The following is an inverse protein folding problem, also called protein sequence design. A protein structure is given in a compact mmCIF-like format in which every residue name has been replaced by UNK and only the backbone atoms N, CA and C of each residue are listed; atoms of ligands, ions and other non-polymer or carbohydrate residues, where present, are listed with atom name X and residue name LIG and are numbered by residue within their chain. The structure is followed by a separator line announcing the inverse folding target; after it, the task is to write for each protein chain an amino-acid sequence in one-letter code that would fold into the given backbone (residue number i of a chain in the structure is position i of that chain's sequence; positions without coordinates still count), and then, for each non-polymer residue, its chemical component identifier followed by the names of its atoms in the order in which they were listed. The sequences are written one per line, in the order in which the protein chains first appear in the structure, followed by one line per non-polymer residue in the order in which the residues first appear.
data_IF_902441115077
#
_entry.id   IF_902441115077
#
_cell.length_a   1.000
_cell.length_b   1.000
_cell.length_c   1.000
_cell.angle_alpha   90.00
_cell.angle_beta   90.00
_cell.angle_gamma   90.00
#
_symmetry.space_group_name_H-M   'P 1'
#
loop_
_entity.id
_entity.type
_entity.pdbx_description
1 polymer ?
2 non-polymer ?
3 non-polymer ?
4 water ?
#
# COMPACT_ATOMS: atom_id res chain seq x y z
N UNK A 6 16.64 -15.78 7.57
CA UNK A 6 15.70 -15.92 8.71
C UNK A 6 15.24 -14.54 9.14
N UNK A 7 15.46 -14.19 10.40
CA UNK A 7 15.06 -12.88 10.90
C UNK A 7 16.27 -12.06 11.28
N UNK A 8 16.15 -10.75 11.15
CA UNK A 8 17.24 -9.85 11.49
C UNK A 8 16.68 -8.69 12.29
N UNK A 9 16.80 -8.75 13.64
CA UNK A 9 16.27 -7.66 14.46
C UNK A 9 17.01 -6.34 14.27
N UNK A 10 16.35 -5.24 14.62
CA UNK A 10 16.98 -3.93 14.52
C UNK A 10 16.49 -3.13 15.72
N UNK A 11 17.31 -2.21 16.19
CA UNK A 11 16.94 -1.41 17.35
C UNK A 11 17.07 0.09 17.03
N UNK A 12 16.07 0.87 17.37
CA UNK A 12 16.10 2.33 17.13
C UNK A 12 16.37 3.02 18.47
N UNK A 13 17.24 4.02 18.44
CA UNK A 13 17.65 4.75 19.63
C UNK A 13 17.28 6.23 19.58
N UNK A 14 17.12 6.84 20.75
CA UNK A 14 16.71 8.21 20.81
C UNK A 14 17.62 9.10 20.00
N UNK A 15 17.02 9.90 19.14
CA UNK A 15 17.86 10.66 18.26
C UNK A 15 17.75 12.17 18.45
N UNK A 16 18.79 12.86 17.98
CA UNK A 16 18.85 14.30 18.00
C UNK A 16 17.98 14.65 16.79
N UNK A 17 17.67 15.92 16.64
CA UNK A 17 16.83 16.33 15.53
C UNK A 17 17.15 15.74 14.18
N UNK A 18 16.11 15.35 13.46
CA UNK A 18 16.28 14.81 12.11
C UNK A 18 16.32 16.02 11.20
N UNK A 19 17.19 15.98 10.21
CA UNK A 19 17.35 17.14 9.35
C UNK A 19 17.78 16.77 7.95
N UNK A 20 17.14 17.38 6.95
CA UNK A 20 17.52 17.10 5.59
C UNK A 20 16.38 17.24 4.63
N UNK A 21 16.70 17.01 3.35
CA UNK A 21 15.73 17.06 2.25
C UNK A 21 16.02 15.78 1.49
N UNK A 22 14.97 15.00 1.24
CA UNK A 22 15.14 13.72 0.56
C UNK A 22 13.99 13.41 -0.37
N UNK A 23 14.28 12.68 -1.44
CA UNK A 23 13.23 12.27 -2.37
C UNK A 23 12.77 10.89 -1.87
N UNK A 24 11.47 10.72 -1.72
CA UNK A 24 10.90 9.46 -1.26
C UNK A 24 10.79 8.49 -2.43
N UNK A 25 10.91 7.17 -2.16
CA UNK A 25 10.80 6.19 -3.25
C UNK A 25 9.41 6.24 -3.91
N UNK A 26 9.31 5.69 -5.11
CA UNK A 26 8.06 5.69 -5.85
C UNK A 26 6.89 5.00 -5.19
N UNK A 27 5.70 5.40 -5.60
CA UNK A 27 4.46 4.85 -5.04
C UNK A 27 4.30 3.37 -5.43
N UNK A 28 4.06 2.53 -4.44
CA UNK A 28 3.91 1.08 -4.66
C UNK A 28 2.67 0.75 -5.50
N UNK A 29 1.53 1.32 -5.14
CA UNK A 29 0.29 1.07 -5.88
C UNK A 29 0.42 1.39 -7.36
N UNK A 30 0.94 2.57 -7.67
CA UNK A 30 1.10 2.95 -9.07
C UNK A 30 2.19 2.12 -9.76
N UNK A 31 3.23 1.76 -9.01
CA UNK A 31 4.31 0.97 -9.60
C UNK A 31 3.82 -0.41 -10.02
N UNK A 32 3.04 -1.05 -9.17
CA UNK A 32 2.50 -2.38 -9.52
C UNK A 32 1.70 -2.24 -10.83
N UNK A 33 0.82 -1.25 -10.87
CA UNK A 33 -0.05 -1.05 -12.04
C UNK A 33 0.73 -0.65 -13.29
N UNK A 34 1.86 0.01 -13.11
CA UNK A 34 2.69 0.42 -14.26
C UNK A 34 3.23 -0.83 -14.96
N UNK A 35 3.70 -1.79 -14.16
CA UNK A 35 4.22 -3.04 -14.73
C UNK A 35 3.06 -3.82 -15.34
N UNK A 36 1.92 -3.86 -14.65
CA UNK A 36 0.79 -4.62 -15.17
C UNK A 36 0.21 -4.06 -16.46
N UNK A 37 -0.08 -2.76 -16.46
CA UNK A 37 -0.68 -2.18 -17.65
C UNK A 37 0.32 -2.05 -18.76
N UNK A 38 1.58 -1.76 -18.41
CA UNK A 38 2.62 -1.69 -19.41
C UNK A 38 2.80 -3.06 -20.07
N UNK A 39 2.71 -4.13 -19.27
CA UNK A 39 2.89 -5.46 -19.85
C UNK A 39 1.71 -5.93 -20.68
N UNK A 40 0.54 -5.39 -20.40
CA UNK A 40 -0.65 -5.78 -21.13
C UNK A 40 -0.90 -4.97 -22.38
N UNK A 41 -0.51 -3.70 -22.36
CA UNK A 41 -0.79 -2.81 -23.48
C UNK A 41 -0.07 -3.11 -24.78
N UNK A 42 -0.55 -2.48 -25.83
CA UNK A 42 0.06 -2.64 -27.14
C UNK A 42 1.25 -1.69 -27.24
N UNK A 43 2.39 -2.21 -27.66
CA UNK A 43 3.52 -1.34 -27.82
C UNK A 43 4.36 -1.11 -26.57
N UNK A 44 5.11 -0.03 -26.59
CA UNK A 44 6.05 0.26 -25.50
C UNK A 44 5.57 1.20 -24.42
N UNK A 45 5.91 0.85 -23.18
CA UNK A 45 5.59 1.70 -22.05
C UNK A 45 6.93 2.05 -21.40
N UNK A 46 7.11 3.32 -20.99
CA UNK A 46 8.34 3.78 -20.36
C UNK A 46 8.00 4.34 -18.99
N UNK A 47 8.69 3.85 -17.95
CA UNK A 47 8.38 4.26 -16.58
C UNK A 47 9.58 4.86 -15.85
N UNK A 48 9.41 6.04 -15.27
CA UNK A 48 10.47 6.64 -14.47
C UNK A 48 9.91 6.75 -13.05
N UNK A 49 10.79 6.62 -12.06
CA UNK A 49 10.40 6.71 -10.67
C UNK A 49 9.84 5.44 -10.07
N UNK A 50 9.95 4.30 -10.77
CA UNK A 50 9.40 3.05 -10.25
C UNK A 50 9.97 2.62 -8.91
N UNK A 51 9.10 2.12 -8.03
CA UNK A 51 9.55 1.59 -6.75
C UNK A 51 10.14 0.22 -7.05
N UNK A 52 11.37 -0.02 -6.61
CA UNK A 52 12.02 -1.29 -6.87
C UNK A 52 12.05 -2.21 -5.65
N UNK A 53 11.00 -2.13 -4.85
CA UNK A 53 10.89 -2.99 -3.68
C UNK A 53 10.53 -4.41 -4.13
N UNK A 54 10.66 -5.38 -3.23
CA UNK A 54 10.40 -6.77 -3.60
C UNK A 54 9.00 -7.04 -4.15
N UNK A 55 7.98 -6.39 -3.59
CA UNK A 55 6.60 -6.60 -4.04
C UNK A 55 6.44 -6.27 -5.52
N UNK A 56 7.01 -5.13 -5.93
CA UNK A 56 6.87 -4.68 -7.31
C UNK A 56 7.67 -5.55 -8.27
N UNK A 57 8.85 -5.95 -7.85
CA UNK A 57 9.66 -6.81 -8.71
C UNK A 57 8.92 -8.12 -8.94
N UNK A 58 8.22 -8.64 -7.94
CA UNK A 58 7.47 -9.88 -8.14
C UNK A 58 6.36 -9.69 -9.19
N UNK A 59 5.67 -8.55 -9.17
CA UNK A 59 4.65 -8.30 -10.19
C UNK A 59 5.30 -8.29 -11.58
N UNK A 60 6.46 -7.66 -11.68
CA UNK A 60 7.16 -7.63 -12.95
C UNK A 60 7.50 -9.03 -13.46
N UNK A 61 7.95 -9.89 -12.56
CA UNK A 61 8.29 -11.25 -12.96
C UNK A 61 7.06 -12.02 -13.41
N UNK A 62 5.91 -11.75 -12.77
CA UNK A 62 4.70 -12.44 -13.18
C UNK A 62 4.30 -11.98 -14.59
N UNK A 63 4.45 -10.69 -14.87
CA UNK A 63 4.12 -10.20 -16.22
C UNK A 63 5.06 -10.81 -17.28
N UNK A 64 6.33 -10.93 -16.94
CA UNK A 64 7.30 -11.55 -17.87
C UNK A 64 6.89 -13.00 -18.14
N UNK A 65 6.39 -13.67 -17.10
CA UNK A 65 5.97 -15.05 -17.23
C UNK A 65 4.81 -15.21 -18.20
N UNK A 66 4.11 -14.13 -18.48
CA UNK A 66 2.97 -14.17 -19.39
C UNK A 66 3.25 -13.48 -20.71
N UNK A 67 4.52 -13.22 -20.99
CA UNK A 67 4.88 -12.66 -22.29
C UNK A 67 5.38 -11.25 -22.45
N UNK A 68 5.31 -10.45 -21.40
CA UNK A 68 5.80 -9.08 -21.48
C UNK A 68 7.32 -9.04 -21.40
N UNK A 69 7.95 -8.13 -22.12
CA UNK A 69 9.39 -8.01 -22.04
C UNK A 69 9.62 -6.78 -21.17
N UNK A 70 10.36 -6.95 -20.08
CA UNK A 70 10.63 -5.86 -19.15
C UNK A 70 12.13 -5.73 -18.94
N UNK A 71 12.63 -4.50 -19.00
CA UNK A 71 14.07 -4.24 -18.83
C UNK A 71 14.26 -2.84 -18.27
N UNK A 72 15.42 -2.59 -17.68
CA UNK A 72 15.71 -1.26 -17.14
C UNK A 72 16.89 -0.66 -17.90
N UNK A 73 16.66 0.50 -18.51
CA UNK A 73 17.69 1.22 -19.29
C UNK A 73 17.95 2.51 -18.54
N UNK A 74 19.15 2.67 -17.98
CA UNK A 74 19.42 3.86 -17.20
C UNK A 74 18.46 3.88 -16.02
N UNK A 75 17.70 4.96 -15.85
CA UNK A 75 16.75 5.02 -14.74
C UNK A 75 15.31 4.78 -15.19
N UNK A 76 15.13 4.28 -16.41
CA UNK A 76 13.79 4.07 -16.97
C UNK A 76 13.48 2.59 -17.21
N UNK A 77 12.31 2.14 -16.77
CA UNK A 77 11.91 0.77 -17.04
C UNK A 77 11.16 0.83 -18.38
N UNK A 78 11.51 -0.06 -19.30
CA UNK A 78 10.88 -0.08 -20.62
C UNK A 78 10.18 -1.42 -20.75
N UNK A 79 8.92 -1.38 -21.14
CA UNK A 79 8.13 -2.59 -21.26
C UNK A 79 7.55 -2.74 -22.64
N UNK A 80 7.66 -3.93 -23.21
CA UNK A 80 7.04 -4.20 -24.51
C UNK A 80 5.85 -5.08 -24.13
N UNK A 81 4.65 -4.54 -24.32
CA UNK A 81 3.43 -5.25 -23.95
C UNK A 81 2.93 -6.23 -24.98
N UNK A 82 2.02 -7.11 -24.55
CA UNK A 82 1.47 -8.15 -25.43
C UNK A 82 0.18 -7.74 -26.10
N UNK A 83 -0.37 -6.60 -25.69
CA UNK A 83 -1.65 -6.14 -26.22
C UNK A 83 -2.81 -6.75 -25.43
N UNK A 84 -3.91 -6.02 -25.29
CA UNK A 84 -5.04 -6.56 -24.54
C UNK A 84 -5.50 -7.86 -25.19
N UNK A 85 -5.69 -8.88 -24.36
CA UNK A 85 -6.10 -10.20 -24.82
C UNK A 85 -4.92 -11.08 -25.24
N UNK A 86 -3.72 -10.53 -25.13
CA UNK A 86 -2.52 -11.25 -25.53
C UNK A 86 -1.69 -11.97 -24.49
N UNK A 87 -2.16 -12.04 -23.26
CA UNK A 87 -1.40 -12.72 -22.22
C UNK A 87 -1.24 -14.20 -22.56
N UNK A 88 -0.05 -14.72 -22.28
CA UNK A 88 0.29 -16.11 -22.57
C UNK A 88 0.24 -16.94 -21.28
N UNK A 89 -0.15 -18.20 -21.40
CA UNK A 89 -0.26 -19.07 -20.24
C UNK A 89 1.07 -19.24 -19.52
N UNK A 90 1.12 -18.97 -18.20
CA UNK A 90 2.39 -19.12 -17.50
C UNK A 90 2.79 -20.59 -17.33
N UNK A 91 4.09 -20.84 -17.41
CA UNK A 91 4.62 -22.20 -17.28
C UNK A 91 4.56 -22.71 -15.84
N UNK A 92 4.81 -21.81 -14.90
CA UNK A 92 4.83 -22.21 -13.50
C UNK A 92 3.96 -21.28 -12.67
N UNK A 93 3.80 -21.58 -11.38
CA UNK A 93 2.97 -20.72 -10.53
C UNK A 93 3.55 -19.32 -10.50
N UNK A 94 2.66 -18.35 -10.33
CA UNK A 94 3.03 -16.94 -10.24
C UNK A 94 3.26 -16.68 -8.76
N UNK A 95 4.49 -16.36 -8.40
CA UNK A 95 4.88 -16.14 -7.00
C UNK A 95 4.85 -14.66 -6.65
N UNK A 96 3.88 -14.27 -5.83
CA UNK A 96 3.73 -12.89 -5.45
C UNK A 96 4.39 -12.51 -4.13
N UNK A 97 5.11 -13.46 -3.55
CA UNK A 97 5.80 -13.17 -2.30
C UNK A 97 4.89 -12.61 -1.22
N UNK A 98 5.16 -11.37 -0.79
CA UNK A 98 4.37 -10.70 0.26
C UNK A 98 3.26 -9.82 -0.29
N UNK A 99 3.17 -9.71 -1.63
CA UNK A 99 2.25 -8.75 -2.26
C UNK A 99 0.83 -9.10 -2.62
N UNK A 100 -0.12 -8.69 -1.78
CA UNK A 100 -1.52 -8.96 -2.10
C UNK A 100 -1.98 -8.15 -3.31
N UNK A 101 -1.45 -6.94 -3.45
CA UNK A 101 -1.83 -6.11 -4.60
C UNK A 101 -1.54 -6.83 -5.92
N UNK A 102 -0.31 -7.31 -6.06
CA UNK A 102 0.04 -8.02 -7.29
C UNK A 102 -0.82 -9.26 -7.46
N UNK A 103 -0.96 -10.01 -6.38
CA UNK A 103 -1.74 -11.25 -6.42
C UNK A 103 -3.19 -11.03 -6.79
N UNK A 104 -3.88 -10.20 -6.02
CA UNK A 104 -5.29 -10.00 -6.25
C UNK A 104 -5.60 -9.35 -7.59
N UNK A 105 -4.81 -8.37 -8.01
CA UNK A 105 -5.07 -7.74 -9.29
C UNK A 105 -4.77 -8.71 -10.42
N UNK A 106 -3.73 -9.52 -10.27
CA UNK A 106 -3.41 -10.45 -11.35
C UNK A 106 -4.46 -11.56 -11.43
N UNK A 107 -5.06 -11.93 -10.30
CA UNK A 107 -6.13 -12.94 -10.34
C UNK A 107 -7.24 -12.47 -11.28
N UNK A 108 -7.62 -11.20 -11.15
CA UNK A 108 -8.65 -10.67 -12.02
C UNK A 108 -8.16 -10.58 -13.45
N UNK A 109 -6.95 -10.07 -13.63
CA UNK A 109 -6.38 -9.90 -14.97
C UNK A 109 -6.33 -11.20 -15.79
N UNK A 110 -5.76 -12.25 -15.20
CA UNK A 110 -5.58 -13.49 -15.97
C UNK A 110 -6.59 -14.59 -15.70
N UNK A 111 -7.35 -14.45 -14.63
CA UNK A 111 -8.34 -15.47 -14.28
C UNK A 111 -9.39 -15.66 -15.37
N UNK A 112 -9.65 -14.61 -16.14
CA UNK A 112 -10.65 -14.65 -17.21
C UNK A 112 -10.13 -15.21 -18.55
N UNK A 113 -8.85 -15.59 -18.59
CA UNK A 113 -8.26 -16.18 -19.79
C UNK A 113 -8.46 -17.68 -19.75
N UNK A 114 -8.64 -18.27 -20.93
CA UNK A 114 -8.90 -19.70 -21.06
C UNK A 114 -7.64 -20.59 -20.96
N UNK A 115 -6.95 -20.48 -19.84
CA UNK A 115 -5.79 -21.33 -19.53
C UNK A 115 -5.66 -21.33 -18.01
N UNK A 116 -4.87 -22.25 -17.47
CA UNK A 116 -4.70 -22.32 -16.02
C UNK A 116 -3.64 -21.35 -15.52
N UNK A 117 -3.87 -20.78 -14.34
CA UNK A 117 -2.90 -19.91 -13.69
C UNK A 117 -2.92 -20.26 -12.19
N UNK A 118 -1.74 -20.42 -11.59
CA UNK A 118 -1.66 -20.74 -10.18
C UNK A 118 -0.96 -19.60 -9.44
N UNK A 119 -1.44 -19.31 -8.24
CA UNK A 119 -0.95 -18.19 -7.46
C UNK A 119 -0.43 -18.67 -6.10
N UNK A 120 0.79 -18.29 -5.77
CA UNK A 120 1.40 -18.66 -4.49
C UNK A 120 2.06 -17.44 -3.87
N UNK A 121 2.45 -17.56 -2.62
CA UNK A 121 3.07 -16.43 -1.95
C UNK A 121 3.73 -16.87 -0.67
N UNK A 122 4.17 -15.91 0.14
CA UNK A 122 4.88 -16.24 1.38
C UNK A 122 3.97 -16.61 2.54
N UNK A 123 4.55 -16.81 3.71
CA UNK A 123 3.73 -17.24 4.86
C UNK A 123 2.68 -16.20 5.25
N UNK A 124 2.99 -14.93 5.03
CA UNK A 124 2.04 -13.87 5.33
C UNK A 124 0.89 -13.83 4.30
N UNK A 125 1.24 -13.76 3.02
CA UNK A 125 0.22 -13.69 1.97
C UNK A 125 -0.70 -14.92 1.93
N UNK A 126 -0.13 -16.07 2.24
CA UNK A 126 -0.88 -17.31 2.23
C UNK A 126 -1.98 -17.41 3.28
N UNK A 127 -1.95 -16.53 4.28
CA UNK A 127 -2.99 -16.51 5.32
C UNK A 127 -4.09 -15.48 5.04
N UNK A 128 -3.87 -14.60 4.06
CA UNK A 128 -4.83 -13.54 3.76
C UNK A 128 -6.03 -13.97 2.92
N UNK A 129 -7.19 -13.34 3.13
CA UNK A 129 -8.40 -13.70 2.36
C UNK A 129 -8.43 -13.36 0.89
N UNK A 130 -8.75 -14.33 0.03
CA UNK A 130 -8.85 -14.04 -1.39
C UNK A 130 -10.31 -14.14 -1.83
N UNK A 131 -11.20 -14.57 -0.94
CA UNK A 131 -12.60 -14.70 -1.31
C UNK A 131 -13.19 -13.44 -1.88
N UNK A 132 -12.73 -12.30 -1.35
CA UNK A 132 -13.26 -11.01 -1.81
C UNK A 132 -13.05 -10.75 -3.30
N UNK A 133 -12.02 -11.37 -3.88
CA UNK A 133 -11.81 -11.24 -5.33
C UNK A 133 -12.26 -12.51 -6.04
N UNK A 134 -12.14 -13.67 -5.40
CA UNK A 134 -12.57 -14.90 -6.07
C UNK A 134 -14.07 -15.02 -6.29
N UNK A 135 -14.88 -14.44 -5.39
CA UNK A 135 -16.31 -14.49 -5.58
C UNK A 135 -16.78 -13.78 -6.85
N UNK A 136 -16.35 -12.54 -7.09
CA UNK A 136 -16.80 -11.90 -8.33
C UNK A 136 -16.26 -12.66 -9.54
N UNK A 137 -15.05 -13.20 -9.44
CA UNK A 137 -14.52 -13.97 -10.58
C UNK A 137 -15.39 -15.21 -10.83
N UNK A 138 -15.92 -15.84 -9.77
CA UNK A 138 -16.81 -17.00 -9.99
C UNK A 138 -18.06 -16.53 -10.74
N UNK A 139 -18.54 -15.33 -10.44
CA UNK A 139 -19.74 -14.82 -11.12
C UNK A 139 -19.42 -14.59 -12.58
N UNK A 140 -18.17 -14.24 -12.89
CA UNK A 140 -17.75 -14.00 -14.27
C UNK A 140 -17.46 -15.31 -15.04
N UNK A 141 -17.58 -16.45 -14.37
CA UNK A 141 -17.37 -17.73 -15.02
C UNK A 141 -16.03 -18.41 -14.80
N UNK A 142 -15.21 -17.85 -13.92
CA UNK A 142 -13.89 -18.42 -13.65
C UNK A 142 -14.05 -19.60 -12.72
N UNK A 143 -13.29 -20.67 -12.98
CA UNK A 143 -13.30 -21.88 -12.16
C UNK A 143 -12.17 -21.69 -11.17
N UNK A 144 -12.51 -21.85 -9.89
CA UNK A 144 -11.55 -21.64 -8.81
C UNK A 144 -11.25 -22.85 -7.96
N UNK A 145 -9.95 -23.11 -7.73
CA UNK A 145 -9.51 -24.16 -6.83
C UNK A 145 -8.64 -23.42 -5.81
N UNK A 146 -9.06 -23.43 -4.56
CA UNK A 146 -8.34 -22.72 -3.51
C UNK A 146 -8.26 -23.59 -2.26
N UNK A 147 -7.43 -23.15 -1.31
CA UNK A 147 -7.36 -23.85 -0.04
C UNK A 147 -8.52 -23.39 0.83
N UNK A 148 -8.89 -24.18 1.83
CA UNK A 148 -10.01 -23.83 2.69
C UNK A 148 -9.96 -22.39 3.14
N UNK A 149 -11.11 -21.73 3.06
CA UNK A 149 -11.23 -20.33 3.45
C UNK A 149 -10.87 -19.40 2.29
N UNK A 150 -10.75 -19.97 1.09
CA UNK A 150 -10.35 -19.23 -0.12
C UNK A 150 -8.99 -18.55 0.11
N UNK A 151 -8.00 -19.39 0.45
CA UNK A 151 -6.64 -18.94 0.69
C UNK A 151 -5.72 -19.56 -0.36
N UNK A 152 -4.54 -18.98 -0.54
CA UNK A 152 -3.55 -19.52 -1.48
C UNK A 152 -3.04 -20.87 -0.92
N UNK A 153 -2.54 -21.74 -1.80
CA UNK A 153 -2.43 -21.57 -3.26
C UNK A 153 -3.78 -21.60 -3.94
N UNK A 154 -3.89 -20.89 -5.05
CA UNK A 154 -5.14 -20.84 -5.82
C UNK A 154 -4.81 -21.10 -7.27
N UNK A 155 -5.66 -21.90 -7.93
CA UNK A 155 -5.51 -22.11 -9.37
C UNK A 155 -6.81 -21.68 -10.02
N UNK A 156 -6.68 -20.84 -11.05
CA UNK A 156 -7.84 -20.33 -11.78
C UNK A 156 -7.83 -20.86 -13.19
N UNK A 157 -9.01 -20.95 -13.80
CA UNK A 157 -9.14 -21.37 -15.19
C UNK A 157 -10.33 -20.60 -15.71
N UNK A 158 -10.07 -19.68 -16.64
CA UNK A 158 -11.14 -18.88 -17.19
C UNK A 158 -11.98 -19.63 -18.19
N UNK A 159 -13.22 -19.18 -18.44
CA UNK A 159 -14.16 -19.78 -19.39
C UNK A 159 -13.75 -19.35 -20.79
N UNK A 160 -14.33 -19.96 -21.82
CA UNK A 160 -13.99 -19.53 -23.16
C UNK A 160 -14.41 -18.07 -23.36
N UNK A 161 -15.59 -17.74 -22.84
CA UNK A 161 -16.14 -16.39 -22.93
C UNK A 161 -16.60 -15.95 -21.54
N UNK A 162 -15.88 -15.01 -20.92
CA UNK A 162 -16.30 -14.59 -19.58
C UNK A 162 -17.62 -13.80 -19.62
N UNK A 163 -18.26 -13.74 -18.45
CA UNK A 163 -19.54 -13.03 -18.27
C UNK A 163 -19.30 -11.68 -17.59
N UNK A 164 -19.72 -10.57 -18.23
CA UNK A 164 -19.51 -9.28 -17.57
C UNK A 164 -20.49 -9.14 -16.41
N UNK A 165 -20.08 -8.48 -15.33
CA UNK A 165 -20.97 -8.33 -14.20
C UNK A 165 -21.02 -6.87 -13.73
N UNK A 166 -21.97 -6.59 -12.84
CA UNK A 166 -22.10 -5.30 -12.17
C UNK A 166 -21.86 -5.72 -10.73
N UNK A 167 -20.78 -5.23 -10.13
CA UNK A 167 -20.44 -5.66 -8.79
C UNK A 167 -20.33 -4.55 -7.79
N UNK A 168 -21.11 -4.66 -6.70
CA UNK A 168 -21.05 -3.65 -5.65
C UNK A 168 -20.03 -4.16 -4.62
N UNK A 169 -18.91 -3.45 -4.48
CA UNK A 169 -17.85 -3.90 -3.56
C UNK A 169 -18.37 -3.77 -2.12
N UNK A 170 -18.36 -4.89 -1.37
CA UNK A 170 -18.87 -4.86 0.01
C UNK A 170 -18.04 -4.23 1.12
N UNK A 171 -16.74 -4.10 0.91
CA UNK A 171 -15.87 -3.45 1.88
C UNK A 171 -15.06 -2.41 1.10
N UNK A 172 -14.43 -1.46 1.79
CA UNK A 172 -13.69 -0.42 1.09
C UNK A 172 -12.33 -0.85 0.59
N UNK A 173 -12.35 -1.73 -0.41
CA UNK A 173 -11.14 -2.29 -1.00
C UNK A 173 -10.89 -1.86 -2.44
N UNK A 174 -9.78 -1.16 -2.67
CA UNK A 174 -9.40 -0.73 -4.00
C UNK A 174 -8.93 -1.97 -4.75
N UNK A 175 -8.40 -2.97 -4.03
CA UNK A 175 -7.94 -4.18 -4.72
C UNK A 175 -9.10 -4.97 -5.32
N UNK A 176 -10.23 -5.05 -4.63
CA UNK A 176 -11.37 -5.78 -5.20
C UNK A 176 -11.90 -5.01 -6.40
N UNK A 177 -12.03 -3.70 -6.26
CA UNK A 177 -12.49 -2.88 -7.38
C UNK A 177 -11.57 -3.09 -8.58
N UNK A 178 -10.27 -3.08 -8.32
CA UNK A 178 -9.28 -3.21 -9.36
C UNK A 178 -9.30 -4.58 -10.03
N UNK A 179 -9.44 -5.64 -9.24
CA UNK A 179 -9.47 -6.97 -9.81
C UNK A 179 -10.65 -7.15 -10.75
N UNK A 180 -11.83 -6.63 -10.38
CA UNK A 180 -13.00 -6.76 -11.24
C UNK A 180 -12.81 -5.96 -12.54
N UNK A 181 -12.29 -4.74 -12.44
CA UNK A 181 -12.03 -3.96 -13.65
C UNK A 181 -11.01 -4.64 -14.55
N UNK A 182 -9.95 -5.21 -13.97
CA UNK A 182 -8.94 -5.86 -14.83
C UNK A 182 -9.54 -7.09 -15.50
N UNK A 183 -10.43 -7.81 -14.80
CA UNK A 183 -11.06 -8.99 -15.42
C UNK A 183 -11.92 -8.51 -16.58
N UNK A 184 -12.54 -7.35 -16.39
CA UNK A 184 -13.39 -6.79 -17.44
C UNK A 184 -12.62 -6.50 -18.73
N UNK A 185 -11.32 -6.29 -18.65
CA UNK A 185 -10.54 -5.99 -19.87
C UNK A 185 -10.60 -7.12 -20.89
N UNK A 186 -10.74 -8.36 -20.45
CA UNK A 186 -10.81 -9.46 -21.42
C UNK A 186 -12.20 -10.09 -21.48
N UNK A 187 -13.20 -9.33 -21.07
CA UNK A 187 -14.59 -9.78 -21.05
C UNK A 187 -15.43 -8.96 -22.01
N UNK A 188 -16.23 -9.62 -22.86
CA UNK A 188 -17.04 -8.85 -23.80
C UNK A 188 -18.21 -8.20 -23.07
N UNK A 189 -18.52 -6.96 -23.43
CA UNK A 189 -19.64 -6.27 -22.80
C UNK A 189 -19.12 -5.23 -21.82
N UNK A 190 -20.02 -4.72 -20.99
CA UNK A 190 -19.69 -3.70 -20.01
C UNK A 190 -19.60 -4.24 -18.59
N UNK A 191 -18.44 -4.06 -17.97
CA UNK A 191 -18.21 -4.45 -16.58
C UNK A 191 -18.44 -3.19 -15.74
N UNK A 192 -19.21 -3.32 -14.66
CA UNK A 192 -19.48 -2.17 -13.81
C UNK A 192 -19.11 -2.47 -12.37
N UNK A 193 -18.37 -1.55 -11.75
CA UNK A 193 -18.05 -1.71 -10.35
C UNK A 193 -18.72 -0.54 -9.64
N UNK A 194 -19.46 -0.85 -8.58
CA UNK A 194 -20.11 0.19 -7.81
C UNK A 194 -19.35 0.23 -6.48
N UNK A 195 -18.81 1.40 -6.18
CA UNK A 195 -18.02 1.60 -4.99
C UNK A 195 -18.80 2.58 -4.09
N UNK A 196 -19.36 2.08 -2.98
CA UNK A 196 -20.12 2.95 -2.08
C UNK A 196 -19.28 3.97 -1.31
N UNK A 197 -18.01 3.64 -1.08
CA UNK A 197 -17.08 4.51 -0.37
C UNK A 197 -15.82 4.54 -1.23
N UNK A 198 -15.37 5.73 -1.61
CA UNK A 198 -14.21 5.85 -2.47
C UNK A 198 -12.92 5.26 -1.90
N UNK A 199 -12.18 4.57 -2.77
CA UNK A 199 -10.88 4.01 -2.41
C UNK A 199 -9.89 4.52 -3.46
N UNK A 200 -8.59 4.29 -3.23
CA UNK A 200 -7.59 4.81 -4.16
C UNK A 200 -7.98 4.42 -5.58
N UNK A 201 -7.87 5.41 -6.46
CA UNK A 201 -8.34 5.30 -7.83
C UNK A 201 -7.29 5.19 -8.91
N UNK A 202 -6.14 4.65 -8.56
CA UNK A 202 -5.07 4.49 -9.54
C UNK A 202 -5.46 3.63 -10.74
N UNK A 203 -6.24 2.58 -10.52
CA UNK A 203 -6.64 1.73 -11.64
C UNK A 203 -7.45 2.52 -12.64
N UNK A 204 -8.49 3.22 -12.14
CA UNK A 204 -9.35 4.01 -13.04
C UNK A 204 -8.57 5.06 -13.83
N UNK A 205 -7.76 5.85 -13.14
CA UNK A 205 -6.99 6.91 -13.78
C UNK A 205 -6.00 6.36 -14.79
N UNK A 206 -5.28 5.30 -14.41
CA UNK A 206 -4.29 4.74 -15.32
C UNK A 206 -4.92 4.04 -16.52
N UNK A 207 -6.01 3.30 -16.31
CA UNK A 207 -6.65 2.67 -17.46
C UNK A 207 -7.16 3.72 -18.43
N UNK A 208 -7.69 4.84 -17.92
CA UNK A 208 -8.13 5.88 -18.84
C UNK A 208 -6.91 6.41 -19.61
N UNK A 209 -5.78 6.53 -18.92
CA UNK A 209 -4.56 7.03 -19.56
C UNK A 209 -4.02 6.11 -20.63
N UNK A 210 -4.28 4.81 -20.48
CA UNK A 210 -3.85 3.80 -21.46
C UNK A 210 -4.86 3.65 -22.60
N UNK A 211 -5.93 4.46 -22.55
CA UNK A 211 -6.90 4.43 -23.63
C UNK A 211 -8.17 3.62 -23.45
N UNK A 212 -8.37 3.07 -22.26
CA UNK A 212 -9.56 2.27 -22.03
C UNK A 212 -10.81 3.15 -22.03
N UNK A 213 -11.92 2.60 -22.51
CA UNK A 213 -13.20 3.30 -22.48
C UNK A 213 -13.75 3.01 -21.07
N UNK A 214 -13.29 3.79 -20.09
CA UNK A 214 -13.70 3.62 -18.70
C UNK A 214 -14.22 4.96 -18.22
N UNK A 215 -15.41 4.97 -17.62
CA UNK A 215 -15.97 6.21 -17.11
C UNK A 215 -16.25 6.07 -15.61
N UNK A 216 -16.22 7.19 -14.91
CA UNK A 216 -16.53 7.19 -13.49
C UNK A 216 -17.59 8.25 -13.27
N UNK A 217 -18.70 7.87 -12.66
CA UNK A 217 -19.77 8.82 -12.36
C UNK A 217 -19.97 8.79 -10.86
N UNK A 218 -19.99 9.96 -10.23
CA UNK A 218 -20.19 9.98 -8.78
C UNK A 218 -21.51 10.66 -8.47
N UNK A 219 -22.36 9.98 -7.70
CA UNK A 219 -23.65 10.50 -7.31
C UNK A 219 -23.39 11.55 -6.22
N UNK A 220 -24.34 12.44 -5.98
CA UNK A 220 -24.16 13.45 -4.96
C UNK A 220 -23.95 12.81 -3.61
N UNK A 221 -24.43 11.57 -3.44
CA UNK A 221 -24.24 10.91 -2.13
C UNK A 221 -22.88 10.25 -2.01
N UNK A 222 -22.03 10.43 -3.02
CA UNK A 222 -20.67 9.88 -2.98
C UNK A 222 -20.44 8.52 -3.63
N UNK A 223 -21.51 7.79 -3.93
CA UNK A 223 -21.37 6.47 -4.55
C UNK A 223 -20.79 6.60 -5.97
N UNK A 224 -19.80 5.77 -6.26
CA UNK A 224 -19.13 5.78 -7.57
C UNK A 224 -19.55 4.62 -8.44
N UNK A 225 -19.90 4.92 -9.69
CA UNK A 225 -20.30 3.89 -10.66
C UNK A 225 -19.22 3.96 -11.71
N UNK A 226 -18.45 2.89 -11.82
CA UNK A 226 -17.32 2.82 -12.73
C UNK A 226 -17.66 1.79 -13.82
N UNK A 227 -17.70 2.25 -15.06
CA UNK A 227 -18.06 1.39 -16.19
C UNK A 227 -16.87 1.19 -17.11
N UNK A 228 -16.65 -0.05 -17.54
CA UNK A 228 -15.54 -0.34 -18.44
C UNK A 228 -16.02 -1.19 -19.60
N UNK A 229 -15.68 -0.78 -20.83
CA UNK A 229 -16.05 -1.59 -22.00
C UNK A 229 -14.90 -2.58 -22.21
N UNK A 230 -15.22 -3.87 -22.22
CA UNK A 230 -14.19 -4.88 -22.37
C UNK A 230 -13.65 -5.12 -23.75
N UNK A 231 -12.49 -5.78 -23.79
CA UNK A 231 -11.79 -6.16 -25.00
C UNK A 231 -11.44 -5.01 -25.92
N UNK A 232 -11.13 -3.86 -25.32
CA UNK A 232 -10.73 -2.69 -26.08
C UNK A 232 -9.22 -2.54 -26.14
N UNK A 233 -8.72 -1.74 -27.08
CA UNK A 233 -7.28 -1.57 -27.17
C UNK A 233 -6.70 -0.73 -26.04
N UNK A 234 -5.51 -1.10 -25.61
CA UNK A 234 -4.75 -0.36 -24.61
C UNK A 234 -3.45 -0.03 -25.34
N UNK A 235 -2.98 1.19 -25.16
CA UNK A 235 -1.78 1.71 -25.82
C UNK A 235 -0.71 2.07 -24.81
N UNK A 236 0.52 1.62 -25.06
CA UNK A 236 1.64 1.90 -24.19
C UNK A 236 1.81 3.39 -23.90
N UNK A 237 2.25 3.69 -22.68
CA UNK A 237 2.38 5.07 -22.25
C UNK A 237 3.67 5.42 -21.56
N UNK A 238 3.89 6.72 -21.41
CA UNK A 238 5.04 7.21 -20.66
C UNK A 238 4.46 7.49 -19.27
N UNK A 239 5.06 6.91 -18.25
CA UNK A 239 4.57 7.03 -16.88
C UNK A 239 5.66 7.62 -16.00
N UNK A 240 5.30 8.60 -15.18
CA UNK A 240 6.23 9.17 -14.24
C UNK A 240 5.57 8.91 -12.89
N UNK A 241 6.16 7.98 -12.14
CA UNK A 241 5.64 7.57 -10.84
C UNK A 241 5.96 8.57 -9.74
N UNK A 242 4.93 9.03 -8.99
CA UNK A 242 5.14 10.01 -7.91
C UNK A 242 5.64 9.29 -6.67
N UNK A 243 6.12 10.06 -5.69
CA UNK A 243 6.60 9.47 -4.45
C UNK A 243 5.49 8.84 -3.62
N UNK A 244 5.81 7.74 -2.96
CA UNK A 244 4.86 6.99 -2.14
C UNK A 244 4.46 7.74 -0.85
N UNK A 245 3.18 8.11 -0.71
CA UNK A 245 2.76 8.82 0.49
C UNK A 245 2.74 7.92 1.73
N UNK A 246 2.61 6.61 1.52
CA UNK A 246 2.65 5.69 2.65
C UNK A 246 4.08 5.56 3.17
N UNK A 247 5.06 5.57 2.28
CA UNK A 247 6.46 5.48 2.71
C UNK A 247 6.86 6.83 3.34
N UNK A 248 6.35 7.91 2.77
CA UNK A 248 6.61 9.27 3.27
C UNK A 248 6.20 9.40 4.75
N UNK A 249 5.16 8.68 5.13
CA UNK A 249 4.65 8.73 6.49
C UNK A 249 5.71 8.48 7.57
N UNK A 250 6.67 7.61 7.26
CA UNK A 250 7.68 7.27 8.28
C UNK A 250 8.62 8.42 8.60
N UNK A 251 9.30 9.01 7.61
CA UNK A 251 10.17 10.13 7.98
C UNK A 251 9.33 11.33 8.40
N UNK A 252 8.12 11.44 7.86
CA UNK A 252 7.26 12.57 8.22
C UNK A 252 6.86 12.52 9.70
N UNK A 253 6.40 11.36 10.17
CA UNK A 253 6.00 11.29 11.58
C UNK A 253 7.25 11.39 12.46
N UNK A 254 8.35 10.82 12.03
CA UNK A 254 9.58 10.90 12.79
C UNK A 254 10.00 12.37 12.99
N UNK A 255 9.88 13.18 11.93
CA UNK A 255 10.25 14.59 12.02
C UNK A 255 9.30 15.34 12.96
N UNK A 256 8.03 14.97 12.97
CA UNK A 256 7.09 15.63 13.89
C UNK A 256 7.42 15.32 15.35
N UNK A 257 7.82 14.09 15.61
CA UNK A 257 8.07 13.65 17.00
C UNK A 257 9.42 13.91 17.58
N UNK A 258 10.47 13.82 16.77
CA UNK A 258 11.84 14.02 17.27
C UNK A 258 12.09 15.53 17.41
N UNK A 259 12.35 16.01 18.63
CA UNK A 259 12.59 17.44 18.84
C UNK A 259 13.76 17.93 17.99
N UNK A 260 13.69 19.19 17.56
CA UNK A 260 14.77 19.79 16.78
C UNK A 260 14.84 19.33 15.34
N UNK A 261 13.72 18.86 14.80
CA UNK A 261 13.71 18.32 13.43
C UNK A 261 13.11 19.25 12.36
N UNK A 262 13.64 19.11 11.15
CA UNK A 262 13.19 19.91 10.00
C UNK A 262 13.54 19.05 8.79
N UNK A 263 12.52 18.37 8.25
CA UNK A 263 12.74 17.45 7.14
C UNK A 263 11.81 17.77 5.98
N UNK A 264 12.37 17.81 4.78
CA UNK A 264 11.55 18.04 3.60
C UNK A 264 11.56 16.78 2.75
N UNK A 265 10.37 16.29 2.39
CA UNK A 265 10.27 15.11 1.55
C UNK A 265 9.77 15.61 0.18
N UNK A 266 10.51 15.25 -0.87
CA UNK A 266 10.16 15.73 -2.21
C UNK A 266 9.31 14.82 -3.06
N UNK A 267 8.50 15.43 -3.91
CA UNK A 267 7.69 14.73 -4.91
C UNK A 267 6.73 13.70 -4.35
N UNK A 268 5.94 14.11 -3.36
CA UNK A 268 5.00 13.19 -2.71
C UNK A 268 3.61 13.19 -3.35
N UNK A 269 3.09 12.00 -3.66
CA UNK A 269 1.73 11.88 -4.22
C UNK A 269 0.73 12.49 -3.22
N UNK A 270 -0.14 13.37 -3.70
CA UNK A 270 -1.13 14.04 -2.85
C UNK A 270 -2.58 13.76 -3.23
N UNK A 271 -2.80 12.68 -3.99
CA UNK A 271 -4.17 12.25 -4.38
C UNK A 271 -4.88 12.11 -3.03
N UNK A 272 -6.04 12.76 -2.86
CA UNK A 272 -6.76 12.69 -1.58
C UNK A 272 -7.17 11.33 -1.05
N UNK A 273 -7.17 10.32 -1.88
CA UNK A 273 -7.50 8.98 -1.41
C UNK A 273 -6.27 8.39 -0.69
N UNK A 274 -5.20 9.17 -0.63
CA UNK A 274 -3.95 8.69 -0.02
C UNK A 274 -3.44 9.55 1.12
N UNK A 275 -4.11 10.67 1.38
CA UNK A 275 -3.60 11.61 2.37
C UNK A 275 -4.34 11.76 3.69
N UNK A 276 -5.14 10.76 4.06
CA UNK A 276 -5.85 10.85 5.33
C UNK A 276 -4.93 11.06 6.54
N UNK A 277 -3.74 10.48 6.53
CA UNK A 277 -2.83 10.67 7.66
C UNK A 277 -2.39 12.12 7.81
N UNK A 278 -2.08 12.77 6.68
CA UNK A 278 -1.67 14.16 6.76
C UNK A 278 -2.78 15.01 7.37
N UNK A 279 -4.01 14.83 6.91
CA UNK A 279 -5.13 15.59 7.44
C UNK A 279 -5.26 15.33 8.94
N UNK A 280 -5.18 14.05 9.32
CA UNK A 280 -5.30 13.69 10.75
C UNK A 280 -4.20 14.32 11.58
N UNK A 281 -2.95 14.25 11.13
CA UNK A 281 -1.85 14.84 11.89
C UNK A 281 -2.02 16.36 11.99
N UNK A 282 -2.51 17.00 10.93
CA UNK A 282 -2.72 18.45 11.00
C UNK A 282 -3.74 18.77 12.08
N UNK A 283 -4.79 17.96 12.18
CA UNK A 283 -5.81 18.18 13.20
C UNK A 283 -5.24 17.99 14.61
N UNK A 284 -4.19 17.19 14.72
CA UNK A 284 -3.52 16.94 16.00
C UNK A 284 -2.51 18.04 16.33
N UNK A 285 -2.34 18.99 15.41
CA UNK A 285 -1.40 20.08 15.62
C UNK A 285 -0.07 20.01 14.89
N UNK A 286 0.06 19.08 13.94
CA UNK A 286 1.32 18.92 13.20
C UNK A 286 1.64 20.10 12.29
N UNK A 287 2.93 20.38 12.17
CA UNK A 287 3.44 21.46 11.32
C UNK A 287 3.94 20.79 10.05
N UNK A 288 3.04 20.71 9.06
CA UNK A 288 3.35 20.11 7.78
C UNK A 288 2.98 21.15 6.72
N UNK A 289 3.97 21.61 5.98
CA UNK A 289 3.74 22.62 4.95
C UNK A 289 3.75 21.92 3.59
N UNK A 290 2.72 22.18 2.80
CA UNK A 290 2.57 21.62 1.46
C UNK A 290 3.15 22.66 0.52
N UNK A 291 4.23 22.29 -0.14
CA UNK A 291 4.98 23.19 -1.01
C UNK A 291 4.91 22.85 -2.49
N UNK A 292 4.70 23.89 -3.29
CA UNK A 292 4.67 23.76 -4.75
C UNK A 292 3.79 22.62 -5.27
N UNK A 293 2.50 22.64 -4.90
CA UNK A 293 1.58 21.61 -5.36
C UNK A 293 1.57 21.73 -6.88
N UNK A 294 1.66 20.61 -7.57
CA UNK A 294 1.77 20.63 -9.01
C UNK A 294 1.28 19.35 -9.63
N UNK A 295 1.24 19.33 -10.96
CA UNK A 295 0.78 18.15 -11.67
C UNK A 295 2.01 17.51 -12.27
N UNK A 296 2.22 16.23 -11.98
CA UNK A 296 3.38 15.52 -12.50
C UNK A 296 2.95 14.10 -12.88
N UNK A 297 3.22 13.70 -14.10
CA UNK A 297 2.83 12.36 -14.52
C UNK A 297 1.33 12.12 -14.40
N UNK A 298 0.53 13.18 -14.50
CA UNK A 298 -0.92 12.99 -14.41
C UNK A 298 -1.46 12.90 -13.00
N UNK A 299 -0.60 13.12 -12.00
CA UNK A 299 -1.03 13.07 -10.61
C UNK A 299 -0.66 14.32 -9.85
N UNK A 300 -1.36 14.56 -8.75
CA UNK A 300 -1.09 15.71 -7.90
C UNK A 300 0.08 15.34 -7.02
N UNK A 301 1.08 16.22 -6.97
CA UNK A 301 2.23 15.99 -6.10
C UNK A 301 2.60 17.32 -5.44
N UNK A 302 3.37 17.22 -4.38
CA UNK A 302 3.86 18.40 -3.66
C UNK A 302 5.06 17.97 -2.84
N UNK A 303 5.80 18.95 -2.35
CA UNK A 303 6.91 18.64 -1.46
C UNK A 303 6.35 18.97 -0.06
N UNK A 304 6.79 18.23 0.94
CA UNK A 304 6.28 18.45 2.29
C UNK A 304 7.40 18.80 3.25
N UNK A 305 7.29 19.95 3.91
CA UNK A 305 8.30 20.34 4.88
C UNK A 305 7.66 20.07 6.24
N UNK A 306 8.35 19.27 7.04
CA UNK A 306 7.84 18.83 8.32
C UNK A 306 8.76 19.25 9.45
N UNK A 307 8.20 19.92 10.45
CA UNK A 307 8.97 20.36 11.60
C UNK A 307 8.41 19.79 12.93
N UNK A 308 9.29 19.60 13.91
CA UNK A 308 8.87 19.08 15.21
C UNK A 308 7.64 19.81 15.70
N UNK A 309 6.68 19.05 16.21
CA UNK A 309 5.42 19.59 16.69
C UNK A 309 4.92 18.95 17.97
N UNK A 310 4.12 19.69 18.72
CA UNK A 310 3.51 19.14 19.92
C UNK A 310 2.14 18.65 19.41
N UNK A 311 1.80 17.39 19.70
CA UNK A 311 0.53 16.85 19.21
C UNK A 311 -0.50 16.59 20.30
N UNK A 312 -1.78 16.67 19.93
CA UNK A 312 -2.87 16.41 20.87
C UNK A 312 -3.76 15.34 20.25
N UNK A 313 -4.24 14.43 21.09
CA UNK A 313 -5.11 13.36 20.61
C UNK A 313 -6.39 13.83 19.96
N UNK A 314 -6.86 13.08 18.95
CA UNK A 314 -8.09 13.41 18.26
C UNK A 314 -8.94 12.15 18.00
N UNK A 315 -10.18 12.37 17.58
CA UNK A 315 -11.06 11.27 17.20
C UNK A 315 -10.95 11.15 15.69
N UNK A 316 -10.62 9.96 15.21
CA UNK A 316 -10.47 9.67 13.78
C UNK A 316 -11.68 8.80 13.35
N UNK A 317 -12.62 9.41 12.61
CA UNK A 317 -13.85 8.79 12.10
C UNK A 317 -13.70 7.62 11.14
N UNK A 318 -14.64 6.68 11.21
CA UNK A 318 -14.59 5.50 10.38
C UNK A 318 -14.56 5.78 8.89
N UNK A 319 -15.13 6.91 8.46
CA UNK A 319 -15.17 7.24 7.04
C UNK A 319 -13.85 7.78 6.46
N UNK A 320 -12.90 8.10 7.32
CA UNK A 320 -11.59 8.57 6.84
C UNK A 320 -10.67 7.37 6.63
N UNK A 321 -11.04 6.25 7.22
CA UNK A 321 -10.16 5.08 7.17
C UNK A 321 -9.65 4.65 5.80
N UNK A 322 -10.51 4.55 4.79
CA UNK A 322 -9.99 4.12 3.49
C UNK A 322 -8.85 4.99 2.94
N UNK A 323 -8.88 6.28 3.27
CA UNK A 323 -7.88 7.20 2.76
C UNK A 323 -6.55 7.16 3.53
N UNK A 324 -6.46 6.30 4.54
CA UNK A 324 -5.23 6.22 5.32
C UNK A 324 -5.11 4.83 5.92
N UNK A 325 -5.73 3.84 5.30
CA UNK A 325 -5.75 2.50 5.92
C UNK A 325 -4.37 1.92 6.26
N UNK A 326 -3.37 2.16 5.42
CA UNK A 326 -2.04 1.61 5.72
C UNK A 326 -1.24 2.48 6.69
N UNK A 327 -1.78 3.64 7.05
CA UNK A 327 -1.08 4.52 7.96
C UNK A 327 -1.51 4.42 9.41
N UNK A 328 -2.39 3.48 9.74
CA UNK A 328 -2.81 3.38 11.13
C UNK A 328 -1.65 2.98 12.06
N UNK A 329 -0.75 2.09 11.60
CA UNK A 329 0.37 1.74 12.50
C UNK A 329 1.20 2.97 12.87
N UNK A 330 1.60 3.78 11.89
CA UNK A 330 2.43 4.94 12.22
C UNK A 330 1.63 6.05 12.95
N UNK A 331 0.34 6.16 12.68
CA UNK A 331 -0.51 7.11 13.41
C UNK A 331 -0.59 6.71 14.89
N UNK A 332 -0.70 5.41 15.15
CA UNK A 332 -0.76 4.91 16.53
C UNK A 332 0.51 5.27 17.29
N UNK A 333 1.64 5.19 16.62
CA UNK A 333 2.91 5.56 17.23
C UNK A 333 2.91 7.07 17.50
N UNK A 334 2.42 7.86 16.55
CA UNK A 334 2.36 9.32 16.79
C UNK A 334 1.46 9.61 18.02
N UNK A 335 0.34 8.88 18.12
CA UNK A 335 -0.60 9.07 19.22
C UNK A 335 0.03 8.74 20.58
N UNK A 336 1.03 7.85 20.56
CA UNK A 336 1.68 7.46 21.81
C UNK A 336 2.45 8.63 22.43
N UNK A 337 2.64 9.69 21.65
CA UNK A 337 3.36 10.88 22.13
C UNK A 337 2.50 12.12 22.11
N UNK A 338 1.20 11.95 21.93
CA UNK A 338 0.28 13.07 21.89
C UNK A 338 -0.39 13.26 23.25
N UNK A 339 -0.81 14.49 23.50
CA UNK A 339 -1.52 14.82 24.75
C UNK A 339 -2.96 14.29 24.70
N UNK A 340 -3.30 13.40 25.62
CA UNK A 340 -4.66 12.89 25.61
C UNK A 340 -4.83 11.62 24.83
N UNK A 341 -6.09 11.30 24.55
CA UNK A 341 -6.45 10.07 23.85
C UNK A 341 -6.76 10.28 22.37
N UNK A 342 -6.30 9.33 21.56
CA UNK A 342 -6.60 9.34 20.13
C UNK A 342 -7.49 8.11 19.97
N UNK A 343 -8.64 8.28 19.34
CA UNK A 343 -9.59 7.18 19.18
C UNK A 343 -9.80 6.92 17.70
N UNK A 344 -9.59 5.66 17.29
CA UNK A 344 -9.72 5.27 15.89
C UNK A 344 -10.66 4.08 15.73
N UNK A 345 -11.75 4.23 14.96
CA UNK A 345 -12.67 3.10 14.74
C UNK A 345 -12.73 2.72 13.25
N UNK A 346 -13.61 1.79 12.91
CA UNK A 346 -13.75 1.33 11.53
C UNK A 346 -12.49 0.63 11.04
N UNK A 347 -11.81 -0.05 11.95
CA UNK A 347 -10.55 -0.72 11.63
C UNK A 347 -10.60 -2.21 11.29
N UNK A 348 -11.78 -2.76 10.99
CA UNK A 348 -11.84 -4.18 10.70
C UNK A 348 -10.88 -4.66 9.62
N UNK A 349 -10.64 -3.84 8.60
CA UNK A 349 -9.75 -4.24 7.53
C UNK A 349 -8.30 -4.43 7.94
N UNK A 350 -7.89 -3.81 9.04
CA UNK A 350 -6.53 -3.98 9.49
C UNK A 350 -6.25 -5.44 9.89
N UNK A 351 -7.28 -6.18 10.27
CA UNK A 351 -7.04 -7.54 10.73
C UNK A 351 -6.70 -8.54 9.63
N UNK A 352 -6.83 -8.13 8.37
CA UNK A 352 -6.53 -9.03 7.25
C UNK A 352 -5.39 -8.57 6.35
N UNK A 353 -4.51 -7.71 6.89
CA UNK A 353 -3.36 -7.21 6.14
C UNK A 353 -2.15 -8.13 6.24
N UNK A 354 -0.97 -7.62 5.89
CA UNK A 354 0.25 -8.42 5.97
C UNK A 354 0.32 -9.14 7.32
N UNK A 355 -0.13 -8.46 8.36
CA UNK A 355 -0.28 -9.06 9.69
C UNK A 355 -1.65 -8.55 10.12
N UNK A 356 -2.17 -9.07 11.22
CA UNK A 356 -3.40 -8.48 11.76
C UNK A 356 -2.75 -7.22 12.40
N UNK A 357 -2.88 -6.09 11.73
CA UNK A 357 -2.23 -4.87 12.19
C UNK A 357 -2.76 -4.28 13.46
N UNK A 358 -4.04 -4.51 13.74
CA UNK A 358 -4.63 -3.97 14.94
C UNK A 358 -4.01 -4.71 16.14
N UNK A 359 -3.93 -6.03 16.06
CA UNK A 359 -3.32 -6.82 17.15
C UNK A 359 -1.82 -6.53 17.25
N UNK A 360 -1.12 -6.48 16.12
CA UNK A 360 0.33 -6.25 16.15
C UNK A 360 0.68 -4.88 16.70
N UNK A 361 -0.09 -3.86 16.32
CA UNK A 361 0.17 -2.53 16.83
C UNK A 361 -0.12 -2.44 18.32
N UNK A 362 -1.27 -2.96 18.75
CA UNK A 362 -1.63 -2.92 20.16
C UNK A 362 -0.59 -3.66 20.99
N UNK A 363 -0.17 -4.85 20.55
CA UNK A 363 0.82 -5.58 21.34
C UNK A 363 2.17 -4.87 21.36
N UNK A 364 2.55 -4.30 20.22
CA UNK A 364 3.83 -3.59 20.18
C UNK A 364 3.82 -2.35 21.06
N UNK A 365 2.70 -1.64 21.07
CA UNK A 365 2.60 -0.45 21.92
C UNK A 365 2.68 -0.84 23.39
N UNK A 366 1.95 -1.88 23.78
CA UNK A 366 1.98 -2.32 25.18
C UNK A 366 3.36 -2.78 25.63
N UNK A 367 4.06 -3.50 24.76
CA UNK A 367 5.41 -3.99 25.06
C UNK A 367 6.33 -2.79 25.33
N UNK A 368 6.02 -1.68 24.67
CA UNK A 368 6.80 -0.46 24.81
C UNK A 368 6.20 0.60 25.74
N UNK A 369 5.39 0.11 26.69
CA UNK A 369 4.83 0.94 27.75
C UNK A 369 3.69 1.88 27.51
N UNK A 370 3.04 1.73 26.37
CA UNK A 370 1.95 2.63 26.01
C UNK A 370 0.60 2.13 26.50
N UNK A 371 -0.19 3.07 27.02
CA UNK A 371 -1.55 2.80 27.51
C UNK A 371 -2.46 2.80 26.29
N UNK A 372 -3.01 1.65 25.93
CA UNK A 372 -3.94 1.62 24.80
C UNK A 372 -4.99 0.53 25.03
N UNK A 373 -6.10 0.67 24.32
CA UNK A 373 -7.20 -0.30 24.40
C UNK A 373 -7.54 -0.78 23.00
N UNK A 374 -7.37 -2.08 22.79
CA UNK A 374 -7.67 -2.70 21.50
C UNK A 374 -9.09 -3.23 21.51
N UNK A 375 -9.89 -2.77 20.54
CA UNK A 375 -11.27 -3.23 20.41
C UNK A 375 -11.33 -4.18 19.21
N UNK A 376 -12.48 -4.80 18.93
CA UNK A 376 -12.58 -5.68 17.78
C UNK A 376 -12.27 -4.90 16.50
N UNK A 377 -12.72 -3.66 16.43
CA UNK A 377 -12.50 -2.86 15.24
C UNK A 377 -12.09 -1.43 15.56
N UNK A 378 -11.36 -1.26 16.66
CA UNK A 378 -10.97 0.07 17.08
C UNK A 378 -9.74 0.03 17.94
N UNK A 379 -9.14 1.21 18.11
CA UNK A 379 -7.97 1.33 18.98
C UNK A 379 -8.02 2.69 19.66
N UNK A 380 -7.76 2.71 20.96
CA UNK A 380 -7.67 3.97 21.70
C UNK A 380 -6.24 4.01 22.21
N UNK A 381 -5.55 5.13 22.00
CA UNK A 381 -4.18 5.28 22.48
C UNK A 381 -4.08 6.53 23.33
N UNK A 382 -3.45 6.43 24.51
CA UNK A 382 -3.25 7.60 25.35
C UNK A 382 -1.75 7.89 25.33
N UNK A 383 -1.37 9.15 25.09
CA UNK A 383 0.04 9.43 24.96
C UNK A 383 0.81 9.95 26.15
N UNK A 384 2.13 9.96 26.00
CA UNK A 384 3.07 10.51 26.99
C UNK A 384 3.98 11.41 26.14
N UNK A 385 3.62 12.69 25.99
CA UNK A 385 4.42 13.62 25.20
C UNK A 385 5.93 13.62 25.42
N UNK A 386 6.40 13.51 26.66
CA UNK A 386 7.85 13.54 26.84
C UNK A 386 8.55 12.20 26.59
N UNK A 387 7.77 11.16 26.25
CA UNK A 387 8.32 9.85 25.96
C UNK A 387 8.90 9.11 27.16
N UNK A 388 8.77 9.68 28.36
CA UNK A 388 9.31 9.01 29.54
C UNK A 388 8.58 7.70 29.82
N UNK A 389 9.36 6.66 30.13
CA UNK A 389 8.76 5.37 30.43
C UNK A 389 8.36 4.56 29.20
N UNK A 390 8.53 5.14 28.02
CA UNK A 390 8.17 4.41 26.79
C UNK A 390 9.38 3.72 26.19
N UNK A 391 9.12 2.73 25.33
CA UNK A 391 10.20 1.97 24.75
C UNK A 391 10.37 0.74 25.62
N UNK A 392 11.46 -0.01 25.44
CA UNK A 392 11.65 -1.20 26.25
C UNK A 392 13.11 -1.28 26.66
N UNK A 393 13.38 -0.93 27.91
CA UNK A 393 14.75 -0.95 28.39
C UNK A 393 15.39 -2.33 28.37
N UNK A 394 14.58 -3.39 28.49
CA UNK A 394 15.12 -4.75 28.49
C UNK A 394 15.54 -5.24 27.10
N UNK A 395 15.16 -4.51 26.07
CA UNK A 395 15.53 -4.90 24.72
C UNK A 395 14.59 -5.91 24.09
N UNK A 396 13.42 -6.09 24.70
CA UNK A 396 12.44 -7.03 24.18
C UNK A 396 12.02 -6.56 22.80
N UNK A 397 11.87 -7.51 21.87
CA UNK A 397 11.53 -7.16 20.49
C UNK A 397 10.05 -7.22 20.12
N UNK A 398 9.62 -6.20 19.37
CA UNK A 398 8.25 -6.15 18.87
C UNK A 398 8.07 -7.25 17.83
N UNK A 399 6.97 -7.99 17.91
CA UNK A 399 6.71 -9.02 16.92
C UNK A 399 6.17 -8.33 15.67
N UNK A 400 6.89 -8.47 14.56
CA UNK A 400 6.48 -7.82 13.33
C UNK A 400 5.53 -8.64 12.46
N UNK A 401 5.47 -9.93 12.72
CA UNK A 401 4.60 -10.81 11.96
C UNK A 401 4.72 -10.62 10.46
N UNK A 402 5.97 -10.56 10.00
CA UNK A 402 6.31 -10.43 8.59
C UNK A 402 5.69 -9.21 7.94
N UNK A 403 5.45 -8.17 8.73
CA UNK A 403 4.81 -6.97 8.24
C UNK A 403 5.74 -5.75 8.27
N UNK A 404 6.20 -5.36 7.07
CA UNK A 404 7.09 -4.22 6.92
C UNK A 404 6.63 -2.95 7.65
N UNK A 405 5.32 -2.66 7.67
CA UNK A 405 4.86 -1.44 8.33
C UNK A 405 4.90 -1.50 9.84
N UNK A 406 4.82 -2.70 10.41
CA UNK A 406 4.95 -2.82 11.86
C UNK A 406 6.43 -2.58 12.18
N UNK A 407 7.32 -3.16 11.37
CA UNK A 407 8.75 -2.95 11.62
C UNK A 407 9.12 -1.48 11.50
N UNK A 408 8.69 -0.83 10.43
CA UNK A 408 9.05 0.57 10.28
C UNK A 408 8.42 1.50 11.32
N UNK A 409 7.17 1.24 11.69
CA UNK A 409 6.51 2.10 12.67
C UNK A 409 7.19 2.06 14.03
N UNK A 410 7.55 0.86 14.47
CA UNK A 410 8.18 0.80 15.76
C UNK A 410 9.61 1.27 15.78
N UNK A 411 10.29 1.19 14.64
CA UNK A 411 11.64 1.74 14.59
C UNK A 411 11.51 3.26 14.72
N UNK A 412 10.47 3.86 14.12
CA UNK A 412 10.28 5.30 14.28
C UNK A 412 10.05 5.62 15.76
N UNK A 413 9.26 4.79 16.44
CA UNK A 413 8.97 5.04 17.85
C UNK A 413 10.26 5.13 18.70
N UNK A 414 11.23 4.28 18.40
CA UNK A 414 12.48 4.23 19.16
C UNK A 414 13.34 5.47 19.03
N UNK A 415 13.08 6.26 18.00
CA UNK A 415 13.84 7.50 17.81
C UNK A 415 13.34 8.55 18.80
N UNK A 416 12.20 8.29 19.43
CA UNK A 416 11.54 9.27 20.30
C UNK A 416 11.42 8.85 21.77
N UNK A 417 11.20 7.56 21.99
CA UNK A 417 11.00 7.04 23.35
C UNK A 417 12.23 7.14 24.23
N UNK A 418 12.01 7.17 25.55
CA UNK A 418 13.11 7.26 26.51
C UNK A 418 14.03 6.03 26.36
N UNK A 419 13.40 4.87 26.20
CA UNK A 419 14.10 3.61 26.05
C UNK A 419 14.03 3.17 24.60
N UNK A 420 15.06 2.47 24.11
CA UNK A 420 15.09 2.02 22.71
C UNK A 420 13.96 1.08 22.38
N UNK A 421 13.64 1.00 21.10
CA UNK A 421 12.60 0.10 20.63
C UNK A 421 13.29 -0.86 19.68
N UNK A 422 12.99 -2.15 19.87
CA UNK A 422 13.57 -3.19 19.04
C UNK A 422 12.48 -3.92 18.29
N UNK A 423 12.71 -4.25 17.01
CA UNK A 423 11.75 -5.03 16.25
C UNK A 423 12.41 -6.39 15.97
N UNK A 424 11.63 -7.46 15.93
CA UNK A 424 12.23 -8.77 15.73
C UNK A 424 12.78 -9.07 14.36
N UNK A 425 12.44 -8.24 13.38
CA UNK A 425 12.89 -8.49 12.01
C UNK A 425 12.74 -7.23 11.15
N UNK A 426 13.80 -6.90 10.41
CA UNK A 426 13.79 -5.75 9.51
C UNK A 426 13.87 -6.23 8.07
N UNK A 427 13.95 -7.55 7.87
CA UNK A 427 14.11 -8.08 6.52
C UNK A 427 12.95 -7.85 5.56
N UNK A 428 11.75 -7.61 6.07
CA UNK A 428 10.61 -7.40 5.16
C UNK A 428 10.42 -5.94 4.77
N UNK A 429 11.18 -5.04 5.37
CA UNK A 429 11.07 -3.63 5.01
C UNK A 429 11.31 -3.43 3.51
N UNK A 430 12.20 -4.24 2.92
CA UNK A 430 12.50 -4.11 1.50
C UNK A 430 11.33 -4.49 0.57
N UNK A 431 10.22 -4.99 1.11
CA UNK A 431 9.09 -5.30 0.21
C UNK A 431 8.50 -4.02 -0.37
N UNK A 432 8.56 -2.93 0.41
CA UNK A 432 8.00 -1.63 -0.02
C UNK A 432 8.94 -0.43 0.09
N UNK A 433 10.02 -0.56 0.86
CA UNK A 433 10.87 0.63 1.11
C UNK A 433 12.30 0.16 1.38
N UNK A 434 12.98 -0.38 0.36
CA UNK A 434 14.35 -0.86 0.59
C UNK A 434 15.32 0.23 1.07
N UNK A 435 15.02 1.47 0.71
CA UNK A 435 15.85 2.62 1.06
C UNK A 435 15.66 3.11 2.50
N UNK A 436 14.72 2.50 3.23
CA UNK A 436 14.38 2.97 4.60
C UNK A 436 15.56 3.23 5.52
N UNK A 437 16.41 2.23 5.71
CA UNK A 437 17.53 2.41 6.64
C UNK A 437 18.47 3.54 6.23
N UNK A 438 18.85 3.56 4.96
CA UNK A 438 19.74 4.60 4.46
C UNK A 438 19.10 5.97 4.53
N UNK A 439 17.83 6.06 4.13
CA UNK A 439 17.12 7.32 4.15
C UNK A 439 17.03 7.89 5.56
N UNK A 440 16.60 7.07 6.51
CA UNK A 440 16.50 7.53 7.89
C UNK A 440 17.86 7.88 8.49
N UNK A 441 18.87 7.07 8.20
CA UNK A 441 20.22 7.35 8.70
C UNK A 441 20.72 8.69 8.16
N UNK A 442 20.44 8.95 6.90
CA UNK A 442 20.88 10.21 6.30
C UNK A 442 20.28 11.42 7.00
N UNK A 443 19.08 11.27 7.54
CA UNK A 443 18.42 12.35 8.26
C UNK A 443 18.93 12.47 9.69
N UNK A 444 19.71 11.48 10.14
CA UNK A 444 20.25 11.53 11.49
C UNK A 444 19.75 10.46 12.43
N UNK A 445 18.83 9.62 11.98
CA UNK A 445 18.29 8.57 12.85
C UNK A 445 19.34 7.53 13.19
N UNK A 446 19.30 7.05 14.44
CA UNK A 446 20.21 6.02 14.91
C UNK A 446 19.45 4.70 14.95
N UNK A 447 19.65 3.86 13.94
CA UNK A 447 19.02 2.55 13.89
C UNK A 447 20.09 1.49 13.67
N UNK A 448 20.23 0.60 14.65
CA UNK A 448 21.24 -0.46 14.61
C UNK A 448 20.63 -1.76 14.10
N UNK A 449 21.20 -2.28 13.03
CA UNK A 449 20.73 -3.51 12.44
C UNK A 449 21.61 -4.59 13.05
N UNK A 450 21.00 -5.63 13.60
CA UNK A 450 21.77 -6.71 14.24
C UNK A 450 22.72 -7.42 13.26
X LIG B 1 -0.21 -5.44 -0.23
X LIG B 1 -1.67 -5.37 0.01
X LIG B 1 0.28 -6.76 0.38
X LIG B 1 0.03 -5.52 -1.65
X LIG B 1 0.35 -4.41 0.58
X LIG C 1 25.94 7.09 19.26
X LIG C 1 25.44 7.13 20.69
X LIG C 1 27.10 6.10 19.22
X LIG C 1 24.90 6.55 18.46
X LIG C 1 26.54 8.36 19.04
X LIG D 1 -3.75 -1.20 -2.52
X LIG D 1 -5.02 -1.08 -1.88
X LIG D 1 -5.15 -1.33 -0.35
X LIG D 1 -3.80 -1.11 0.37
X LIG D 1 -2.69 -1.91 -0.30
X LIG D 1 -2.56 -1.49 -1.77
X LIG D 1 -3.68 -1.06 -4.04
X LIG D 1 -5.71 -2.74 -0.07
X LIG D 1 -3.95 -1.47 1.75
X LIG D 1 -1.43 -1.70 0.39
X LIG D 1 -4.73 -1.35 -4.69
X LIG D 1 -2.62 -0.69 -4.57
X LIG D 1 -7.30 -3.12 0.08
X LIG D 1 -7.96 -3.09 -1.28
X LIG D 1 -7.93 -2.11 0.98
X LIG D 1 -7.44 -4.50 0.66
#
# INVERSE_FOLDING_TARGET
MSHGASSRPATARKSSGLSGTVRIPGDKSISHRSFMFGGLASGETRITGLLEGEDVINTGKAMQAMGARIRKEGDTWIIDGVGNGGLLAPEAPLDFGNAATGCRLTMGLVGVYDFDSTFIGDASLTKRPMGRVLNPLREMGVQVKSEDGDRLPVTLRGPKTPTPITYRVPMASAQVKSAVLLAGLNTPGITTVIEPIMTRDHTEKMLQGFGANLTVETDADGVRTIRLEGRGKLTGQVIDVPGDPSSTAFPLVAALLVPGSDVTILNVLMNPTRTGLILTLQEMGADIEVINPRLAGGEDVADLRVRSSTLKGVTVPEDRAPSMIDEYPILAVAAAFAEGATVMNGLEELRVKESDRLSAVANGLKLNGVDCDEGETSLVVRGRPDGKGLGNASGAAVATHLDHRIAMSFLVMGLVSENPVTVDDATMIATSFPEFMDLMAGLGAKIELSDTKAA
SO4 S O1 O2 O3 O4
SO4 S O1 O2 O3 O4
S3P C1 C2 C3 C4 C5 C6 C7 O1 O2 O3 O4 O5 P1 O6 O7 O8
#
